data_IF_518441978513
#
_entry.id   IF_518441978513
#
_cell.length_a   1.000
_cell.length_b   1.000
_cell.length_c   1.000
_cell.angle_alpha   90.00
_cell.angle_beta   90.00
_cell.angle_gamma   90.00
#
_symmetry.space_group_name_H-M   'P 1'
#
loop_
_entity.id
_entity.type
_entity.pdbx_description
1 polymer ?
2 non-polymer ?
3 water ?
#
# COMPACT_ATOMS: atom_id res chain seq x y z
N UNK A 13 -6.69 15.46 10.56
CA UNK A 13 -5.23 15.21 10.76
C UNK A 13 -4.72 14.05 9.90
N UNK A 14 -5.49 12.97 9.85
CA UNK A 14 -5.14 11.78 9.06
C UNK A 14 -5.27 12.03 7.55
N UNK A 15 -6.37 12.67 7.15
CA UNK A 15 -6.62 13.06 5.75
C UNK A 15 -5.51 13.97 5.21
N UNK A 16 -5.15 14.97 6.02
CA UNK A 16 -4.10 15.94 5.68
C UNK A 16 -2.68 15.37 5.81
N UNK A 17 -2.56 14.21 6.45
CA UNK A 17 -1.26 13.57 6.68
C UNK A 17 -0.91 12.44 5.72
N UNK A 18 -1.93 11.74 5.22
CA UNK A 18 -1.72 10.57 4.36
C UNK A 18 -1.44 10.96 2.90
N UNK A 19 -2.17 11.95 2.38
CA UNK A 19 -2.02 12.38 0.98
C UNK A 19 -0.58 12.77 0.67
N UNK A 20 -0.06 12.21 -0.43
CA UNK A 20 1.28 12.52 -0.91
C UNK A 20 2.07 11.31 -1.37
N UNK A 21 3.38 11.50 -1.45
CA UNK A 21 4.31 10.49 -1.92
C UNK A 21 4.99 9.83 -0.73
N UNK A 22 5.06 8.50 -0.77
CA UNK A 22 5.67 7.70 0.27
C UNK A 22 6.68 6.75 -0.34
N UNK A 23 7.71 6.43 0.43
CA UNK A 23 8.80 5.57 -0.02
C UNK A 23 8.99 4.45 0.99
N UNK A 24 9.08 3.21 0.52
CA UNK A 24 9.37 2.10 1.42
C UNK A 24 10.86 2.00 1.77
N UNK A 25 11.21 0.96 2.52
CA UNK A 25 12.56 0.78 3.07
C UNK A 25 13.68 0.57 2.04
N UNK A 26 13.30 0.16 0.82
CA UNK A 26 14.27 0.00 -0.26
C UNK A 26 14.08 1.02 -1.39
N UNK A 27 13.25 0.69 -2.38
CA UNK A 27 13.11 1.53 -3.59
C UNK A 27 11.72 1.57 -4.25
N UNK A 28 10.66 1.25 -3.50
CA UNK A 28 9.29 1.37 -4.00
C UNK A 28 8.63 2.71 -3.64
N UNK A 29 7.72 3.17 -4.50
CA UNK A 29 7.08 4.49 -4.41
C UNK A 29 5.56 4.34 -4.40
N UNK A 30 4.94 4.94 -3.38
CA UNK A 30 3.50 4.84 -3.09
C UNK A 30 2.96 6.28 -3.15
N UNK A 31 2.16 6.57 -4.18
CA UNK A 31 1.55 7.90 -4.38
C UNK A 31 0.06 7.78 -4.11
N UNK A 32 -0.44 8.56 -3.15
CA UNK A 32 -1.80 8.38 -2.65
C UNK A 32 -2.52 9.70 -2.35
N UNK A 33 -3.83 9.71 -2.61
CA UNK A 33 -4.72 10.76 -2.16
C UNK A 33 -5.73 10.14 -1.20
N UNK A 34 -5.81 10.73 -0.01
CA UNK A 34 -6.80 10.36 1.00
C UNK A 34 -8.01 11.29 0.90
N UNK A 35 -9.12 10.74 0.42
CA UNK A 35 -10.37 11.50 0.26
C UNK A 35 -11.12 11.66 1.56
N UNK A 36 -11.97 12.69 1.63
CA UNK A 36 -12.78 12.97 2.82
C UNK A 36 -13.74 11.83 3.20
N UNK A 37 -14.08 11.01 2.21
CA UNK A 37 -15.01 9.88 2.36
C UNK A 37 -14.36 8.57 2.85
N UNK A 38 -13.04 8.59 3.07
CA UNK A 38 -12.31 7.39 3.47
C UNK A 38 -11.61 6.66 2.34
N UNK A 39 -11.65 7.21 1.13
CA UNK A 39 -11.04 6.58 -0.03
C UNK A 39 -9.53 6.82 -0.10
N UNK A 40 -8.81 5.79 -0.55
CA UNK A 40 -7.42 5.93 -0.98
C UNK A 40 -7.35 5.63 -2.47
N UNK A 41 -6.72 6.54 -3.21
CA UNK A 41 -6.55 6.41 -4.66
C UNK A 41 -5.14 6.85 -5.03
N UNK A 42 -4.52 6.16 -5.98
CA UNK A 42 -3.23 6.58 -6.48
C UNK A 42 -2.53 5.52 -7.29
N UNK A 43 -1.20 5.52 -7.20
CA UNK A 43 -0.36 4.61 -7.97
C UNK A 43 0.77 4.05 -7.12
N UNK A 44 1.21 2.85 -7.48
CA UNK A 44 2.32 2.19 -6.81
C UNK A 44 3.34 1.77 -7.85
N UNK A 45 4.62 1.95 -7.51
CA UNK A 45 5.72 1.50 -8.34
C UNK A 45 6.65 0.66 -7.47
N UNK A 46 6.83 -0.60 -7.86
CA UNK A 46 7.73 -1.51 -7.16
C UNK A 46 9.06 -1.64 -7.89
N UNK A 47 10.15 -1.56 -7.14
CA UNK A 47 11.48 -1.76 -7.71
C UNK A 47 11.91 -3.23 -7.71
N UNK A 48 11.07 -4.10 -7.15
CA UNK A 48 11.31 -5.55 -7.15
C UNK A 48 10.12 -6.33 -7.72
N UNK A 49 10.36 -7.58 -8.08
CA UNK A 49 9.30 -8.46 -8.56
C UNK A 49 8.98 -8.27 -10.03
N UNK A 50 7.90 -8.90 -10.46
CA UNK A 50 7.49 -8.87 -11.85
C UNK A 50 6.63 -7.63 -12.08
N UNK A 51 7.31 -6.49 -12.17
CA UNK A 51 6.67 -5.18 -12.14
C UNK A 51 7.53 -4.16 -12.86
N UNK A 52 6.86 -3.23 -13.54
CA UNK A 52 7.51 -2.16 -14.26
C UNK A 52 6.55 -0.98 -14.26
N UNK A 53 7.08 0.21 -13.99
CA UNK A 53 6.32 1.48 -13.99
C UNK A 53 5.21 1.49 -12.93
N UNK A 54 4.16 2.27 -13.16
CA UNK A 54 3.12 2.50 -12.16
C UNK A 54 1.92 1.58 -12.35
N UNK A 55 1.29 1.25 -11.23
CA UNK A 55 0.09 0.42 -11.18
C UNK A 55 -0.96 1.15 -10.37
N UNK A 56 -2.21 0.99 -10.77
CA UNK A 56 -3.34 1.60 -10.05
C UNK A 56 -3.45 0.98 -8.66
N UNK A 57 -3.67 1.82 -7.66
CA UNK A 57 -4.08 1.34 -6.35
C UNK A 57 -5.37 1.98 -5.90
N UNK A 58 -6.11 1.23 -5.09
CA UNK A 58 -7.26 1.76 -4.40
C UNK A 58 -7.33 1.13 -3.02
N UNK A 59 -7.86 1.88 -2.06
CA UNK A 59 -7.96 1.41 -0.70
C UNK A 59 -8.89 2.24 0.15
N UNK A 60 -8.81 2.02 1.46
CA UNK A 60 -9.66 2.69 2.43
C UNK A 60 -8.83 3.03 3.65
N UNK A 61 -9.22 4.10 4.34
CA UNK A 61 -8.61 4.46 5.62
C UNK A 61 -9.69 4.95 6.56
N UNK A 62 -9.41 4.88 7.86
CA UNK A 62 -10.29 5.42 8.89
C UNK A 62 -10.21 6.95 8.86
N UNK A 63 -11.29 7.58 8.39
CA UNK A 63 -11.34 9.04 8.23
C UNK A 63 -11.75 9.80 9.50
N UNK A 64 -12.01 9.07 10.58
CA UNK A 64 -12.22 9.66 11.90
C UNK A 64 -11.47 8.85 12.96
N UNK A 65 -10.11 8.88 12.93
CA UNK A 65 -9.33 8.06 13.86
C UNK A 65 -9.44 8.54 15.31
N UNK A 66 -9.03 7.68 16.25
CA UNK A 66 -8.99 8.03 17.67
C UNK A 66 -8.00 9.17 17.92
N UNK A 67 -8.27 9.95 18.97
CA UNK A 67 -7.44 11.11 19.33
C UNK A 67 -6.55 10.84 20.55
N UNK A 68 -6.40 9.56 20.90
CA UNK A 68 -5.67 9.12 22.10
C UNK A 68 -4.19 8.79 21.86
N UNK A 69 -3.70 9.06 20.65
CA UNK A 69 -2.33 8.75 20.27
C UNK A 69 -2.18 7.49 19.42
N UNK A 70 -3.30 6.83 19.15
CA UNK A 70 -3.33 5.67 18.26
C UNK A 70 -3.11 6.05 16.80
N UNK A 71 -2.57 5.12 16.03
CA UNK A 71 -2.43 5.29 14.58
C UNK A 71 -3.76 5.22 13.85
N UNK A 72 -3.72 5.50 12.55
CA UNK A 72 -4.89 5.51 11.69
C UNK A 72 -4.85 4.26 10.82
N UNK A 73 -5.83 3.38 11.01
CA UNK A 73 -5.90 2.14 10.24
C UNK A 73 -6.22 2.40 8.77
N UNK A 74 -5.57 1.63 7.90
CA UNK A 74 -5.73 1.75 6.46
C UNK A 74 -5.33 0.47 5.74
N UNK A 75 -5.69 0.39 4.47
CA UNK A 75 -5.25 -0.68 3.60
C UNK A 75 -5.45 -0.30 2.16
N UNK A 76 -4.70 -0.94 1.27
CA UNK A 76 -4.89 -0.76 -0.17
C UNK A 76 -4.47 -2.00 -0.95
N UNK A 77 -4.91 -2.05 -2.21
CA UNK A 77 -4.64 -3.16 -3.12
C UNK A 77 -4.02 -2.64 -4.41
N UNK A 78 -3.06 -3.41 -4.92
CA UNK A 78 -2.55 -3.28 -6.29
C UNK A 78 -2.73 -4.63 -6.98
N UNK A 79 -3.42 -4.65 -8.12
CA UNK A 79 -3.35 -5.79 -9.05
C UNK A 79 -2.24 -5.50 -10.04
N UNK A 80 -1.33 -6.47 -10.21
CA UNK A 80 -0.08 -6.23 -10.94
C UNK A 80 -0.21 -6.38 -12.46
N UNK A 81 -1.22 -5.69 -12.99
CA UNK A 81 -1.45 -5.54 -14.42
C UNK A 81 -1.43 -4.06 -14.77
N UNK A 82 -0.62 -3.71 -15.76
CA UNK A 82 -0.68 -2.38 -16.38
C UNK A 82 -0.47 -2.53 -17.89
N UNK A 83 -0.15 -1.44 -18.57
CA UNK A 83 0.05 -1.48 -20.03
C UNK A 83 1.30 -2.21 -20.49
N UNK A 84 2.22 -2.48 -19.56
CA UNK A 84 3.52 -3.08 -19.88
C UNK A 84 3.60 -4.56 -19.52
N UNK A 85 3.01 -4.93 -18.39
CA UNK A 85 3.20 -6.25 -17.80
C UNK A 85 1.94 -6.71 -17.10
N UNK A 86 1.81 -8.03 -16.98
CA UNK A 86 0.80 -8.63 -16.12
C UNK A 86 1.39 -9.82 -15.38
N UNK A 87 1.60 -9.65 -14.07
CA UNK A 87 2.17 -10.69 -13.22
C UNK A 87 1.15 -11.72 -12.74
N UNK A 88 -0.13 -11.48 -13.05
CA UNK A 88 -1.25 -12.34 -12.59
C UNK A 88 -1.20 -12.52 -11.07
N UNK A 89 -1.16 -11.38 -10.39
CA UNK A 89 -0.97 -11.33 -8.94
C UNK A 89 -1.53 -10.03 -8.38
N UNK A 90 -1.76 -10.01 -7.07
CA UNK A 90 -2.26 -8.83 -6.39
C UNK A 90 -1.70 -8.77 -4.98
N UNK A 91 -1.32 -7.57 -4.55
CA UNK A 91 -0.85 -7.34 -3.19
C UNK A 91 -1.83 -6.46 -2.44
N UNK A 92 -2.12 -6.83 -1.19
CA UNK A 92 -2.81 -5.94 -0.27
C UNK A 92 -1.89 -5.58 0.87
N UNK A 93 -1.84 -4.29 1.21
CA UNK A 93 -1.11 -3.80 2.37
C UNK A 93 -2.14 -3.40 3.41
N UNK A 94 -1.95 -3.88 4.64
CA UNK A 94 -2.80 -3.56 5.78
C UNK A 94 -1.90 -2.96 6.85
N UNK A 95 -2.29 -1.81 7.38
CA UNK A 95 -1.43 -1.15 8.35
C UNK A 95 -2.02 0.06 9.02
N UNK A 96 -1.13 0.90 9.54
CA UNK A 96 -1.54 2.13 10.17
C UNK A 96 -0.58 3.28 9.88
N UNK A 97 -1.17 4.46 9.71
CA UNK A 97 -0.46 5.71 9.59
C UNK A 97 -0.16 6.28 10.97
N UNK A 98 1.09 6.67 11.18
CA UNK A 98 1.56 7.30 12.41
C UNK A 98 2.06 8.70 12.05
N UNK A 99 1.40 9.72 12.60
CA UNK A 99 1.73 11.11 12.31
C UNK A 99 2.96 11.63 13.04
N UNK A 100 3.25 12.91 12.85
CA UNK A 100 4.37 13.58 13.51
C UNK A 100 5.51 13.94 12.58
N UNK A 101 6.62 14.38 13.18
CA UNK A 101 7.82 14.83 12.45
C UNK A 101 8.48 13.73 11.62
N UNK A 102 8.44 12.50 12.13
CA UNK A 102 8.92 11.32 11.41
C UNK A 102 7.72 10.42 11.08
N UNK A 103 6.85 10.92 10.21
CA UNK A 103 5.62 10.22 9.82
C UNK A 103 5.92 8.88 9.16
N UNK A 104 5.09 7.89 9.48
CA UNK A 104 5.27 6.52 8.98
C UNK A 104 3.94 5.90 8.60
N UNK A 105 3.98 5.04 7.58
CA UNK A 105 2.91 4.06 7.35
C UNK A 105 3.55 2.68 7.54
N UNK A 106 3.15 2.00 8.60
CA UNK A 106 3.68 0.68 8.93
C UNK A 106 2.69 -0.37 8.47
N UNK A 107 3.14 -1.27 7.60
CA UNK A 107 2.25 -2.25 6.97
C UNK A 107 2.76 -3.68 7.02
N UNK A 108 1.81 -4.60 6.91
CA UNK A 108 2.09 -5.96 6.52
C UNK A 108 1.32 -6.21 5.23
N UNK A 109 1.83 -7.10 4.39
CA UNK A 109 1.22 -7.34 3.10
C UNK A 109 1.04 -8.81 2.75
N UNK A 110 0.08 -9.06 1.87
CA UNK A 110 -0.19 -10.38 1.31
C UNK A 110 -0.19 -10.27 -0.20
N UNK A 111 0.68 -11.04 -0.84
CA UNK A 111 0.81 -11.06 -2.29
C UNK A 111 0.34 -12.41 -2.81
N UNK A 112 -0.85 -12.41 -3.42
CA UNK A 112 -1.44 -13.63 -3.97
C UNK A 112 -1.28 -13.69 -5.48
N UNK A 113 -0.73 -14.80 -5.96
CA UNK A 113 -0.66 -15.09 -7.39
C UNK A 113 -1.81 -15.99 -7.79
N UNK A 114 -2.32 -15.79 -9.01
CA UNK A 114 -3.22 -16.76 -9.62
C UNK A 114 -2.49 -18.08 -9.83
N UNK A 115 -3.07 -19.16 -9.32
CA UNK A 115 -2.46 -20.50 -9.43
C UNK A 115 -3.51 -21.51 -9.86
N UNK A 116 -3.05 -22.70 -10.26
CA UNK A 116 -3.92 -23.87 -10.34
C UNK A 116 -4.36 -24.27 -8.93
N UNK A 117 -5.40 -25.10 -8.83
CA UNK A 117 -5.86 -25.59 -7.54
C UNK A 117 -4.77 -26.40 -6.82
N UNK A 118 -4.04 -27.22 -7.59
CA UNK A 118 -2.92 -28.02 -7.07
C UNK A 118 -1.82 -27.17 -6.43
N UNK A 119 -1.61 -25.97 -6.96
CA UNK A 119 -0.58 -25.07 -6.46
C UNK A 119 -1.07 -23.96 -5.52
N UNK A 120 -2.36 -24.00 -5.16
CA UNK A 120 -2.96 -22.93 -4.35
C UNK A 120 -2.33 -22.77 -2.97
N UNK A 121 -1.83 -23.87 -2.40
CA UNK A 121 -1.16 -23.85 -1.10
C UNK A 121 0.04 -22.89 -1.06
N UNK A 122 0.68 -22.68 -2.22
CA UNK A 122 1.83 -21.78 -2.33
C UNK A 122 1.52 -20.49 -3.12
N UNK A 123 0.26 -20.06 -3.08
CA UNK A 123 -0.18 -18.88 -3.82
C UNK A 123 0.20 -17.54 -3.18
N UNK A 124 0.48 -17.53 -1.88
CA UNK A 124 0.49 -16.28 -1.13
C UNK A 124 1.77 -16.02 -0.35
N UNK A 125 2.45 -14.94 -0.70
CA UNK A 125 3.60 -14.44 0.05
C UNK A 125 3.15 -13.44 1.10
N UNK A 126 3.87 -13.40 2.21
CA UNK A 126 3.62 -12.43 3.28
C UNK A 126 4.90 -11.66 3.59
N UNK A 127 4.75 -10.37 3.87
CA UNK A 127 5.87 -9.55 4.26
C UNK A 127 5.43 -8.28 4.92
N UNK A 128 6.37 -7.33 5.00
CA UNK A 128 6.12 -6.06 5.65
C UNK A 128 6.86 -4.94 4.94
N UNK A 129 6.21 -3.78 4.89
CA UNK A 129 6.79 -2.57 4.32
C UNK A 129 6.58 -1.43 5.29
N UNK A 130 7.62 -0.62 5.48
CA UNK A 130 7.54 0.62 6.24
C UNK A 130 7.76 1.79 5.28
N UNK A 131 6.79 2.70 5.24
CA UNK A 131 6.83 3.86 4.34
C UNK A 131 7.13 5.13 5.10
N UNK A 132 7.98 5.97 4.51
CA UNK A 132 8.34 7.28 5.05
C UNK A 132 8.13 8.34 3.97
N UNK A 133 8.09 9.60 4.39
CA UNK A 133 7.95 10.72 3.45
C UNK A 133 9.25 11.11 2.75
N UNK A 134 10.38 10.62 3.25
CA UNK A 134 11.72 10.86 2.66
C UNK A 134 12.37 9.52 2.31
N UNK A 135 12.96 9.43 1.12
CA UNK A 135 13.70 8.23 0.70
C UNK A 135 15.18 8.31 1.10
X LIG B 1 4.83 -9.78 -8.60
X LIG B 1 6.06 -10.04 -8.64
X LIG B 1 3.96 -10.67 -8.50
X LIG B 1 4.38 -8.34 -8.67
X LIG B 1 5.29 -7.37 -7.90
X LIG B 1 5.22 -7.57 -6.38
X LIG B 1 6.06 -6.55 -5.62
X LIG B 1 5.94 -6.75 -4.10
X LIG B 1 4.40 -6.17 -3.41
X LIG B 1 5.04 -6.35 -1.78
X LIG B 1 6.50 -5.88 -1.84
X LIG B 1 6.58 -4.46 -1.61
X LIG B 1 7.02 -3.83 -2.69
X LIG B 1 7.15 -2.61 -2.79
X LIG B 1 7.30 -4.69 -3.66
X LIG B 1 7.02 -6.06 -3.26
#
# INVERSE_FOLDING_TARGET
MDPSKDSKAQVSAAEAGITGTWYNQLCSTFIVTAGADGALTGTYESCVGNAESRYVLTGRYDSAPATDGSGTALGWTVAWKNNYRNAHSATTWSGQYVGGAEARINTQWLLTSGTTEANAWKSTLVGHDTFTKVKPSAASIDAAKKAGVNNGNPLDAVQQ
BTN C11 O11 O12 C10 C9 C8 C7 C2 S1 C6 C5 N1 C3 O3 N2 C4
#
